data_IF_256944425391
#
_entry.id   IF_256944425391
#
_cell.length_a   1.000
_cell.length_b   1.000
_cell.length_c   1.000
_cell.angle_alpha   90.00
_cell.angle_beta   90.00
_cell.angle_gamma   90.00
#
_symmetry.space_group_name_H-M   'P 1'
#
loop_
_entity.id
_entity.type
_entity.pdbx_description
1 polymer ?
#
# COMPACT_ATOMS: atom_id res chain seq x y z
N UNK A 1 -19.50 -7.65 -16.76
CA UNK A 1 -18.61 -6.97 -16.41
C UNK A 1 -17.58 -6.26 -17.51
N UNK A 2 -17.03 -6.97 -18.26
CA UNK A 2 -16.64 -6.59 -19.49
C UNK A 2 -16.85 -4.71 -19.85
N UNK A 3 -18.58 -4.73 -20.01
CA UNK A 3 -18.65 -3.68 -20.75
C UNK A 3 -18.64 -2.30 -20.07
N UNK A 4 -18.99 -3.03 -18.93
CA UNK A 4 -19.26 -1.58 -17.82
C UNK A 4 -17.44 -0.74 -17.33
N UNK A 5 -16.35 -1.47 -17.03
CA UNK A 5 -15.23 -1.30 -17.38
C UNK A 5 -14.72 -0.47 -18.23
N UNK A 6 -15.14 -1.20 -19.41
CA UNK A 6 -14.96 -0.12 -20.44
C UNK A 6 -15.58 0.86 -20.77
N UNK A 7 -16.75 0.93 -20.59
CA UNK A 7 -17.79 2.41 -20.46
C UNK A 7 -17.03 3.27 -19.84
N UNK A 8 -16.62 2.75 -18.55
CA UNK A 8 -15.89 3.69 -17.11
C UNK A 8 -14.71 3.97 -17.67
N UNK A 9 -13.70 3.00 -18.26
CA UNK A 9 -12.57 3.97 -18.85
C UNK A 9 -12.61 4.89 -20.01
N UNK A 10 -13.75 4.35 -21.12
CA UNK A 10 -13.89 5.03 -22.34
C UNK A 10 -14.31 7.09 -21.35
N UNK A 11 -15.13 6.81 -20.91
CA UNK A 11 -15.50 8.10 -20.05
C UNK A 11 -14.20 8.78 -18.96
N UNK A 12 -13.67 8.31 -18.39
CA UNK A 12 -12.36 8.61 -17.56
C UNK A 12 -11.58 9.07 -18.10
N UNK A 13 -11.47 8.71 -19.57
CA UNK A 13 -9.86 8.79 -20.31
C UNK A 13 -10.44 9.83 -21.41
N UNK A 14 -11.76 9.78 -21.79
CA UNK A 14 -12.86 10.74 -22.15
C UNK A 14 -12.07 10.62 -23.89
N UNK A 15 -12.11 9.25 -24.27
CA UNK A 15 -12.02 9.13 -26.03
C UNK A 15 -13.62 8.73 -26.60
N UNK A 16 -13.47 8.63 -27.80
CA UNK A 16 -14.90 8.71 -28.67
C UNK A 16 -14.77 7.70 -29.33
N UNK A 17 -13.74 6.97 -30.24
CA UNK A 17 -13.76 5.58 -30.67
C UNK A 17 -13.28 4.57 -30.15
N UNK A 18 -13.68 3.15 -30.59
CA UNK A 18 -12.70 2.07 -30.05
C UNK A 18 -10.69 2.22 -30.22
N UNK A 19 -10.07 2.40 -29.38
CA UNK A 19 -9.10 2.06 -29.20
C UNK A 19 -8.47 0.54 -29.81
N UNK A 20 -7.06 0.56 -30.66
CA UNK A 20 -6.08 -0.43 -30.73
C UNK A 20 -5.56 -0.75 -29.41
N UNK A 21 -5.08 -2.43 -29.54
CA UNK A 21 -4.58 -2.80 -28.73
C UNK A 21 -3.44 -2.15 -27.96
N UNK A 22 -2.61 -1.52 -28.54
CA UNK A 22 -1.70 -0.34 -28.50
C UNK A 22 -2.00 0.25 -27.80
N UNK A 23 -2.96 1.37 -28.02
CA UNK A 23 -3.52 2.47 -27.26
C UNK A 23 -4.23 2.14 -25.75
N UNK A 24 -4.68 1.10 -25.89
CA UNK A 24 -5.40 0.51 -24.90
C UNK A 24 -4.39 -0.01 -23.77
N UNK A 25 -3.16 -0.89 -24.17
CA UNK A 25 -2.10 -0.90 -23.50
C UNK A 25 -1.30 0.04 -22.73
N UNK A 26 -1.14 1.47 -23.96
CA UNK A 26 -0.50 2.78 -23.12
C UNK A 26 -1.80 3.22 -22.29
N UNK A 27 -2.99 3.30 -22.54
CA UNK A 27 -4.13 4.07 -21.20
C UNK A 27 -3.70 3.39 -20.27
N UNK A 28 -3.37 1.51 -19.80
CA UNK A 28 -3.46 0.73 -18.84
C UNK A 28 -2.35 2.07 -18.16
N UNK A 29 -1.31 1.79 -18.93
CA UNK A 29 0.03 1.85 -18.27
C UNK A 29 0.16 3.33 -17.46
N UNK A 30 -0.40 4.01 -18.26
CA UNK A 30 -0.66 5.80 -17.74
C UNK A 30 -1.80 5.67 -15.83
N UNK A 31 -2.50 4.97 -16.20
CA UNK A 31 -3.78 4.61 -15.63
C UNK A 31 -3.21 3.95 -14.26
N UNK A 32 -2.32 3.03 -14.57
CA UNK A 32 -1.29 2.53 -13.12
C UNK A 32 0.07 2.90 -12.74
N UNK A 33 0.66 4.15 -13.40
CA UNK A 33 1.22 4.73 -12.93
C UNK A 33 0.54 6.16 -12.27
N UNK A 34 -0.38 6.78 -12.48
CA UNK A 34 -0.97 7.43 -12.03
C UNK A 34 -1.34 6.82 -10.35
N UNK A 35 -2.28 5.64 -10.42
CA UNK A 35 -2.81 4.68 -9.42
C UNK A 35 -1.59 5.00 -8.24
N UNK A 36 -0.30 4.25 -9.02
CA UNK A 36 0.74 4.14 -7.99
C UNK A 36 1.30 5.75 -7.29
N UNK A 37 1.54 6.70 -7.97
CA UNK A 37 1.55 7.74 -7.20
C UNK A 37 0.59 8.34 -6.62
N UNK A 38 -0.65 8.36 -7.11
CA UNK A 38 -1.76 8.63 -6.22
C UNK A 38 -2.14 7.60 -4.64
N UNK A 39 -1.29 6.62 -4.97
CA UNK A 39 -1.45 5.96 -3.47
C UNK A 39 -0.11 5.98 -2.75
N UNK A 40 0.77 6.68 -3.47
CA UNK A 40 1.95 6.97 -2.36
C UNK A 40 1.56 8.44 -1.82
N UNK A 41 1.16 9.08 -2.78
CA UNK A 41 0.18 10.59 -2.47
C UNK A 41 -0.69 10.33 -1.04
N UNK A 42 -1.36 9.24 -1.18
CA UNK A 42 -2.28 9.54 -0.12
C UNK A 42 -2.08 8.48 1.41
N UNK A 43 -0.51 7.56 0.87
CA UNK A 43 -0.39 7.48 2.24
C UNK A 43 0.27 8.40 3.03
N UNK A 44 1.16 9.70 2.15
CA UNK A 44 1.53 10.44 2.85
C UNK A 44 0.69 11.88 3.35
N UNK A 45 -0.46 11.69 3.03
CA UNK A 45 -1.43 12.97 3.38
C UNK A 45 -2.67 11.99 4.65
N UNK A 46 -2.19 10.66 4.27
CA UNK A 46 -2.81 9.85 5.64
C UNK A 46 -1.79 10.03 6.70
N UNK A 47 -0.84 9.86 6.60
CA UNK A 47 0.35 10.05 7.86
C UNK A 47 0.68 11.61 8.60
N UNK A 48 0.29 12.64 7.60
CA UNK A 48 0.03 13.89 7.87
C UNK A 48 -0.94 14.27 8.76
N UNK A 49 -2.67 13.21 8.06
CA UNK A 49 -3.47 13.69 9.39
C UNK A 49 -3.52 13.35 10.66
N UNK A 50 -2.83 11.59 10.76
CA UNK A 50 -2.78 10.99 11.88
C UNK A 50 -1.53 11.72 12.86
N UNK A 51 -0.97 12.60 12.34
CA UNK A 51 0.42 13.32 12.94
C UNK A 51 -0.56 14.87 13.58
N UNK A 52 -1.76 14.63 12.72
CA UNK A 52 -1.95 16.58 13.10
C UNK A 52 -3.35 15.82 14.25
N UNK A 53 -4.20 14.52 13.83
CA UNK A 53 -5.36 14.21 14.54
C UNK A 53 -5.01 14.00 16.10
N UNK A 54 -3.79 13.14 15.79
CA UNK A 54 -3.03 12.96 17.59
C UNK A 54 -2.87 14.42 18.01
N UNK A 55 -2.35 14.90 17.73
CA UNK A 55 -1.58 16.31 18.32
C UNK A 55 -2.48 17.00 18.65
N UNK A 56 -3.86 16.94 17.93
CA UNK A 56 -5.10 17.73 18.82
C UNK A 56 -6.05 16.49 19.41
N UNK A 57 -5.30 15.11 19.81
CA UNK A 57 -6.10 14.60 20.30
C UNK A 57 -7.50 14.04 20.30
N UNK A 58 -7.63 14.12 18.90
CA UNK A 58 -8.70 13.71 18.47
C UNK A 58 -8.35 12.95 16.99
N UNK A 59 -9.91 11.99 17.06
CA UNK A 59 -9.87 11.61 15.20
C UNK A 59 -10.65 12.27 14.57
N UNK A 60 -10.13 12.94 13.41
CA UNK A 60 -11.36 13.39 12.32
C UNK A 60 -11.50 12.61 11.49
N UNK A 61 -12.36 12.79 11.04
CA UNK A 61 -13.06 11.69 9.73
C UNK A 61 -12.40 11.60 8.38
N UNK A 62 -11.95 12.47 8.38
CA UNK A 62 -10.27 12.84 7.29
C UNK A 62 -9.87 11.73 6.96
N UNK A 63 -9.06 11.40 8.19
CA UNK A 63 -7.88 10.51 8.75
C UNK A 63 -9.10 8.96 8.71
N UNK A 64 -10.16 8.92 8.77
CA UNK A 64 -10.85 7.65 8.83
C UNK A 64 -11.17 7.58 7.18
N UNK A 65 -11.50 8.27 6.89
CA UNK A 65 -11.64 8.15 5.31
C UNK A 65 -10.67 7.97 4.75
N UNK A 66 -9.38 8.76 4.17
CA UNK A 66 -8.26 8.35 4.06
C UNK A 66 -7.59 6.99 4.31
N UNK A 67 -7.62 6.63 5.37
CA UNK A 67 -7.10 5.13 5.57
C UNK A 67 -8.18 3.80 4.99
N UNK A 68 -9.21 4.29 4.79
CA UNK A 68 -10.41 3.77 4.36
C UNK A 68 -10.38 3.44 2.76
N UNK A 69 -9.87 4.56 1.72
CA UNK A 69 -9.83 4.53 0.42
C UNK A 69 -8.27 3.97 0.10
N UNK A 70 -7.18 4.07 1.34
CA UNK A 70 -5.92 3.27 1.04
C UNK A 70 -6.25 2.15 1.31
N UNK A 71 -6.67 1.35 2.13
CA UNK A 71 -6.99 0.42 2.42
C UNK A 71 -8.08 -0.52 1.35
N UNK A 72 -8.99 0.03 0.80
CA UNK A 72 -9.88 -0.53 -0.21
C UNK A 72 -8.89 -0.46 -1.52
N UNK A 73 -8.09 0.52 -1.67
CA UNK A 73 -7.20 0.14 -2.97
C UNK A 73 -6.65 -0.84 -2.68
N UNK A 74 -5.35 -1.24 -1.65
CA UNK A 74 -4.54 -2.03 -1.81
C UNK A 74 -5.57 -3.48 -1.40
N UNK A 75 -5.84 -3.48 -1.15
CA UNK A 75 -6.76 -4.74 -1.10
C UNK A 75 -7.91 -5.45 -2.14
N UNK A 76 -8.14 -3.78 -3.03
CA UNK A 76 -8.40 -4.30 -4.81
C UNK A 76 -7.32 -4.86 -5.10
N UNK A 77 -6.20 -4.05 -5.33
CA UNK A 77 -5.01 -4.55 -5.87
C UNK A 77 -4.29 -6.17 -5.86
N UNK A 78 -4.77 -6.54 -3.78
CA UNK A 78 -4.48 -7.81 -3.72
C UNK A 78 -4.85 -8.82 -4.17
N UNK A 79 -6.46 -8.64 -4.20
CA UNK A 79 -7.28 -9.53 -4.57
C UNK A 79 -7.36 -9.79 -6.27
N UNK A 80 -7.23 -9.18 -6.83
CA UNK A 80 -7.14 -9.09 -8.73
C UNK A 80 -5.55 -9.38 -8.63
N UNK A 81 -5.00 -8.74 -8.70
CA UNK A 81 -3.28 -9.80 -8.74
C UNK A 81 -3.31 -11.21 -8.60
N UNK A 82 -3.69 -11.80 -7.68
CA UNK A 82 -4.22 -13.03 -6.93
C UNK A 82 -4.68 -13.72 -7.57
N UNK A 83 -5.82 -12.81 -7.84
CA UNK A 83 -7.47 -13.99 -8.76
C UNK A 83 -6.88 -14.23 -10.37
N UNK A 84 -6.02 -12.79 -10.66
CA UNK A 84 -5.20 -13.22 -12.47
C UNK A 84 -3.85 -14.01 -12.38
N UNK A 85 -3.27 -14.37 -11.30
CA UNK A 85 -1.75 -15.47 -11.01
C UNK A 85 -1.04 -14.32 -11.60
N UNK A 86 -1.17 -12.50 -11.51
CA UNK A 86 -0.17 -12.37 -11.98
C UNK A 86 1.42 -12.02 -11.41
N UNK A 87 1.24 -13.01 -10.05
CA UNK A 87 2.20 -13.18 -9.54
C UNK A 87 2.98 -14.13 -9.30
N UNK A 88 2.49 -14.91 -9.94
CA UNK A 88 3.63 -16.26 -10.44
C UNK A 88 4.73 -16.12 -11.11
N UNK A 89 6.01 -16.13 -10.65
CA UNK A 89 7.12 -16.78 -11.51
C UNK A 89 7.45 -18.04 -11.88
N UNK A 90 7.43 -18.10 -12.76
CA UNK A 90 7.22 -19.55 -13.58
C UNK A 90 8.80 -19.72 -13.77
N UNK A 91 9.22 -21.11 -12.86
CA UNK A 91 10.56 -21.00 -12.90
C UNK A 91 11.01 -22.64 -13.18
N UNK A 92 11.82 -23.16 -14.09
CA UNK A 92 11.72 -24.13 -14.58
C UNK A 92 12.93 -25.38 -14.45
N UNK A 93 13.76 -24.57 -13.16
CA UNK A 93 15.04 -25.58 -12.82
C UNK A 93 15.23 -25.78 -11.55
N UNK A 94 15.67 -26.40 -10.78
CA UNK A 94 15.75 -26.33 -9.45
C UNK A 94 16.74 -25.23 -8.69
N UNK A 95 17.45 -25.33 -9.34
CA UNK A 95 19.04 -24.14 -9.20
C UNK A 95 18.22 -22.83 -9.30
N UNK A 96 17.32 -22.24 -10.27
CA UNK A 96 17.02 -20.97 -10.46
C UNK A 96 15.66 -21.29 -9.22
N UNK A 97 14.73 -22.06 -8.52
CA UNK A 97 14.20 -22.64 -7.68
C UNK A 97 14.45 -21.65 -6.13
N UNK A 98 15.77 -22.25 -5.97
CA UNK A 98 16.72 -22.00 -4.56
C UNK A 98 16.93 -20.68 -4.74
N UNK A 99 17.38 -19.77 -5.82
CA UNK A 99 18.07 -18.67 -5.60
C UNK A 99 16.79 -17.71 -5.59
N UNK A 100 15.45 -17.92 -6.35
CA UNK A 100 14.48 -17.25 -6.24
C UNK A 100 13.87 -17.20 -4.84
N UNK A 101 13.69 -18.26 -3.97
CA UNK A 101 13.32 -18.70 -2.65
C UNK A 101 14.10 -18.07 -1.90
N UNK A 102 15.71 -17.83 -2.16
CA UNK A 102 16.46 -17.15 -1.25
C UNK A 102 15.84 -15.62 -1.05
N UNK A 103 15.52 -14.84 -2.49
CA UNK A 103 15.62 -13.60 -2.06
C UNK A 103 14.16 -13.31 -1.65
N UNK A 104 13.29 -14.34 -1.85
CA UNK A 104 12.00 -13.90 -1.14
C UNK A 104 11.93 -14.08 0.03
N UNK A 105 12.76 -14.54 0.47
CA UNK A 105 13.16 -15.46 2.19
C UNK A 105 14.04 -13.73 2.74
N UNK A 106 14.85 -13.33 2.06
CA UNK A 106 15.46 -11.97 2.60
C UNK A 106 14.47 -10.91 2.52
N UNK A 107 14.09 -10.38 1.94
CA UNK A 107 12.64 -9.59 1.12
C UNK A 107 11.61 -10.03 2.45
N UNK A 108 10.79 -10.64 2.21
CA UNK A 108 10.27 -10.90 4.03
C UNK A 108 10.37 -10.92 5.59
N UNK A 109 12.01 -11.27 5.23
CA UNK A 109 13.01 -11.02 7.00
C UNK A 109 13.49 -9.35 6.65
N UNK A 110 13.53 -8.62 6.11
CA UNK A 110 13.91 -7.68 5.86
C UNK A 110 12.05 -6.61 5.97
N UNK A 111 10.88 -6.90 5.48
CA UNK A 111 9.95 -6.84 5.84
C UNK A 111 9.57 -6.23 6.88
N UNK A 112 9.50 -7.68 7.76
CA UNK A 112 9.75 -8.13 8.94
C UNK A 112 10.46 -7.06 10.01
N UNK A 113 12.02 -7.14 9.68
CA UNK A 113 12.77 -6.14 10.72
C UNK A 113 11.42 -4.80 10.44
N UNK A 114 11.83 -4.33 9.28
CA UNK A 114 11.37 -2.74 8.99
C UNK A 114 10.19 -2.54 9.55
N UNK A 115 8.93 -3.44 9.59
CA UNK A 115 7.78 -3.20 9.99
C UNK A 115 7.86 -3.74 11.60
N UNK A 116 9.08 -3.95 12.15
CA UNK A 116 8.68 -4.03 13.77
C UNK A 116 9.83 -2.76 14.13
N UNK A 117 10.55 -2.32 13.42
CA UNK A 117 11.13 -0.75 13.94
C UNK A 117 10.15 0.04 13.91
N UNK A 118 9.28 0.13 12.32
CA UNK A 118 8.34 1.04 12.12
C UNK A 118 7.25 1.24 13.29
N UNK A 119 6.56 0.07 13.81
CA UNK A 119 5.94 0.09 15.27
C UNK A 119 6.80 -0.18 16.26
N UNK A 120 7.92 -0.12 16.56
CA UNK A 120 8.47 0.31 17.95
C UNK A 120 8.83 1.76 17.76
N UNK A 121 9.48 2.55 16.75
CA UNK A 121 9.35 4.00 16.87
C UNK A 121 7.93 4.33 16.79
N UNK A 122 6.41 3.65 16.40
CA UNK A 122 5.28 3.98 16.61
C UNK A 122 4.78 4.97 17.50
N UNK A 123 4.75 3.21 18.63
CA UNK A 123 4.26 2.91 20.05
C UNK A 123 5.24 3.52 21.08
N UNK A 124 6.34 3.98 20.87
CA UNK A 124 7.78 4.29 22.15
C UNK A 124 7.76 5.86 22.12
N UNK A 125 7.95 6.33 20.57
CA UNK A 125 7.95 7.78 20.55
C UNK A 125 7.08 8.41 19.90
N UNK A 126 6.46 8.47 18.63
CA UNK A 126 5.04 9.06 18.00
C UNK A 126 4.16 9.03 18.90
N UNK A 127 3.49 8.23 19.08
CA UNK A 127 2.02 7.96 19.98
C UNK A 127 2.09 9.07 21.49
N UNK A 128 3.35 8.60 22.04
CA UNK A 128 3.73 8.96 23.57
C UNK A 128 3.76 10.78 22.93
N UNK A 129 4.40 11.45 21.78
CA UNK A 129 5.18 12.48 22.07
C UNK A 129 3.91 13.11 21.61
N UNK A 130 2.49 12.44 20.86
CA UNK A 130 1.81 13.25 20.53
C UNK A 130 0.40 13.39 21.24
N UNK A 131 0.40 12.21 22.28
CA UNK A 131 -0.24 11.94 23.37
C UNK A 131 -0.14 13.15 24.56
N UNK A 132 0.98 13.45 24.71
CA UNK A 132 1.56 14.25 25.63
C UNK A 132 1.58 13.23 26.93
N UNK A 133 1.68 12.05 26.41
CA UNK A 133 2.50 11.01 27.71
C UNK A 133 3.61 10.71 28.04
N UNK A 134 4.31 10.47 29.01
CA UNK A 134 5.91 10.51 29.09
C UNK A 134 6.38 9.37 28.01
N UNK A 135 6.91 9.70 27.41
CA UNK A 135 7.99 8.65 26.63
C UNK A 135 8.97 7.66 27.25
N UNK A 136 8.06 6.38 27.71
CA UNK A 136 8.60 5.59 28.71
C UNK A 136 8.47 4.43 28.03
N UNK A 137 10.09 3.50 27.71
CA UNK A 137 10.37 2.42 27.03
C UNK A 137 9.89 1.59 27.83
N UNK A 138 8.53 0.92 27.41
CA UNK A 138 7.82 -0.11 28.64
C UNK A 138 8.31 -1.13 28.24
N UNK A 139 8.98 -2.02 27.07
CA UNK A 139 9.42 -2.69 26.65
C UNK A 139 10.67 -3.33 27.49
N UNK A 140 11.19 -2.39 27.62
CA UNK A 140 12.57 -2.78 28.50
C UNK A 140 12.27 -2.66 30.10
N UNK A 141 11.59 -2.52 30.89
CA UNK A 141 10.12 -2.56 32.29
C UNK A 141 9.93 -4.21 31.95
N UNK A 142 9.85 -5.09 30.94
CA UNK A 142 9.34 -6.06 31.51
C UNK A 142 10.47 -7.28 31.67
N UNK A 143 11.60 -7.25 30.92
CA UNK A 143 12.26 -7.65 31.85
C UNK A 143 13.27 -7.80 32.95
N UNK A 144 12.29 -6.70 34.05
CA UNK A 144 12.85 -7.08 35.27
C UNK A 144 11.85 -7.64 36.41
#
# INVERSE_FOLDING_TARGET
>A
MKNIEQTLLKHFVGYIDDRDEYQQKMIIKILADANMMTFILLTVCMMISFIWDAWHHTVSLGTIFLFLIQQLNSYYILVKTKKFDVLKTEVFDEDSYKKELGKIKKSAILSGINWGISMFAWMEFLFPLILNEPIELKWFNVCV
#
